data_IF_442502114179
#
_entry.id   IF_442502114179
#
_cell.length_a   1.000
_cell.length_b   1.000
_cell.length_c   1.000
_cell.angle_alpha   90.00
_cell.angle_beta   90.00
_cell.angle_gamma   90.00
#
_symmetry.space_group_name_H-M   'P 1'
#
loop_
_entity.id
_entity.type
_entity.pdbx_description
1 polymer ?
#
# COMPACT_ATOMS: atom_id res chain seq x y z
N UNK A 1 -49.80 25.75 11.48
CA UNK A 1 -48.30 25.36 10.83
C UNK A 1 -48.85 23.92 9.87
N UNK A 2 -47.92 24.24 8.52
CA UNK A 2 -48.31 23.07 7.13
C UNK A 2 -47.70 22.38 7.67
N UNK A 3 -48.48 20.91 7.65
CA UNK A 3 -47.96 19.63 7.63
C UNK A 3 -46.80 19.20 6.39
N UNK A 4 -47.00 19.69 4.90
CA UNK A 4 -46.45 19.51 4.12
C UNK A 4 -45.22 20.34 4.75
N UNK A 5 -44.97 21.21 5.25
CA UNK A 5 -43.82 21.79 5.45
C UNK A 5 -43.09 21.60 6.53
N UNK A 6 -43.62 20.72 7.46
CA UNK A 6 -42.72 19.56 8.57
C UNK A 6 -42.20 18.47 8.00
N UNK A 7 -42.96 18.10 7.27
CA UNK A 7 -42.58 16.06 6.53
C UNK A 7 -41.10 16.63 5.56
N UNK A 8 -41.38 17.71 5.03
CA UNK A 8 -40.61 18.21 3.95
C UNK A 8 -39.12 18.73 4.62
N UNK A 9 -39.48 19.38 6.12
CA UNK A 9 -38.65 19.40 7.31
C UNK A 9 -37.66 17.96 7.69
N UNK A 10 -38.44 17.11 8.33
CA UNK A 10 -38.15 15.53 8.78
C UNK A 10 -37.17 15.07 7.55
N UNK A 11 -37.53 14.57 6.04
CA UNK A 11 -36.83 14.45 5.02
C UNK A 11 -35.94 14.67 4.99
N UNK A 12 -35.71 16.42 4.97
CA UNK A 12 -34.21 16.91 4.82
C UNK A 12 -33.28 16.27 6.17
N UNK A 13 -33.79 16.11 6.89
CA UNK A 13 -32.86 15.64 8.09
C UNK A 13 -32.52 13.92 7.98
N UNK A 14 -33.57 13.73 7.90
CA UNK A 14 -33.35 12.09 7.52
C UNK A 14 -31.91 11.86 6.45
N UNK A 15 -32.42 12.67 5.21
CA UNK A 15 -31.26 12.46 4.35
C UNK A 15 -30.01 12.86 4.73
N UNK A 16 -29.56 14.16 5.74
CA UNK A 16 -28.50 14.14 6.36
C UNK A 16 -28.03 13.78 7.21
N UNK A 17 -28.58 12.87 7.74
CA UNK A 17 -28.14 12.08 8.78
C UNK A 17 -27.64 10.52 7.85
N UNK A 18 -28.35 10.17 7.02
CA UNK A 18 -27.63 9.28 5.70
C UNK A 18 -26.56 9.23 5.02
N UNK A 19 -26.60 10.92 4.70
CA UNK A 19 -25.38 11.52 4.33
C UNK A 19 -24.04 11.42 4.80
N UNK A 20 -24.21 11.93 6.07
CA UNK A 20 -23.26 11.51 6.93
C UNK A 20 -22.86 10.16 7.22
N UNK A 21 -23.28 8.96 7.56
CA UNK A 21 -22.91 7.64 7.43
C UNK A 21 -22.28 7.63 6.31
N UNK A 22 -22.93 7.77 5.19
CA UNK A 22 -22.23 7.35 4.05
C UNK A 22 -21.06 7.98 4.04
N UNK A 23 -20.50 8.74 4.03
CA UNK A 23 -19.26 9.43 4.39
C UNK A 23 -18.84 8.75 5.31
N UNK A 24 -19.05 8.03 6.02
CA UNK A 24 -18.15 7.97 7.29
C UNK A 24 -17.51 6.25 6.85
N UNK A 25 -18.84 5.29 6.32
CA UNK A 25 -18.81 4.51 6.05
C UNK A 25 -17.69 4.36 4.97
N UNK A 26 -17.88 6.01 3.42
CA UNK A 26 -16.44 5.58 2.44
C UNK A 26 -15.64 5.85 3.27
N UNK A 27 -15.35 6.26 4.26
CA UNK A 27 -13.47 6.97 4.62
C UNK A 27 -13.04 5.66 5.29
N UNK A 28 -14.14 4.63 5.67
CA UNK A 28 -13.56 3.04 6.12
C UNK A 28 -12.85 2.68 4.99
N UNK A 29 -13.70 2.85 4.45
CA UNK A 29 -12.84 1.69 3.09
C UNK A 29 -12.06 2.25 2.15
N UNK A 30 -11.65 3.77 2.18
CA UNK A 30 -10.59 4.12 1.75
C UNK A 30 -9.26 3.74 2.40
N UNK A 31 -9.69 3.87 3.70
CA UNK A 31 -8.45 3.51 4.86
C UNK A 31 -8.42 2.11 4.51
N UNK A 32 -9.25 1.11 4.59
CA UNK A 32 -8.52 -0.14 4.57
C UNK A 32 -7.92 -0.72 2.72
N UNK A 33 -8.79 -0.10 1.99
CA UNK A 33 -7.90 0.05 0.81
C UNK A 33 -6.72 0.31 0.85
N UNK A 34 -6.51 1.46 1.50
CA UNK A 34 -5.16 2.10 1.44
C UNK A 34 -4.10 1.24 2.17
N UNK A 35 -4.60 0.16 3.52
CA UNK A 35 -3.84 -0.40 4.48
C UNK A 35 -3.57 -1.30 3.54
N UNK A 36 -4.39 -1.84 2.53
CA UNK A 36 -3.94 -3.02 2.11
C UNK A 36 -3.08 -3.07 0.27
N UNK A 37 -3.15 -2.41 -0.07
CA UNK A 37 -2.20 -1.86 -0.91
C UNK A 37 -0.48 -1.56 -0.33
N UNK A 38 -0.27 -0.78 0.58
CA UNK A 38 0.59 -1.17 1.66
C UNK A 38 1.37 -2.29 1.79
N UNK A 39 0.53 -3.33 1.83
CA UNK A 39 0.69 -5.13 2.19
C UNK A 39 1.08 -5.51 1.03
N UNK A 40 0.78 -5.42 -0.18
CA UNK A 40 1.18 -5.75 -1.05
C UNK A 40 2.52 -5.09 -2.17
N UNK A 41 3.27 -5.69 -2.94
CA UNK A 41 4.47 -5.55 -3.30
C UNK A 41 3.91 -5.70 -4.97
N UNK A 42 4.53 -4.13 -5.45
CA UNK A 42 4.27 -4.01 -6.83
C UNK A 42 5.19 -4.22 -7.91
N UNK A 43 4.96 -4.69 -9.05
CA UNK A 43 6.66 -4.41 -10.21
C UNK A 43 7.19 -3.56 -9.60
N UNK A 44 7.03 -2.54 -9.92
CA UNK A 44 7.71 -1.10 -9.52
C UNK A 44 8.26 -0.52 -8.37
N UNK A 45 7.83 -1.36 -7.21
CA UNK A 45 8.78 -1.57 -5.75
C UNK A 45 9.25 -2.59 -5.70
N UNK A 46 8.99 -3.67 -6.35
CA UNK A 46 10.23 -4.61 -6.05
C UNK A 46 11.71 -4.53 -7.26
N UNK A 47 11.26 -3.73 -8.46
CA UNK A 47 12.17 -3.32 -9.34
C UNK A 47 13.03 -2.37 -8.52
N UNK A 48 12.63 -1.26 -7.98
CA UNK A 48 13.02 -0.57 -7.33
C UNK A 48 13.79 -0.27 -6.60
N UNK A 49 13.43 -2.20 -5.69
CA UNK A 49 13.92 -2.61 -4.13
C UNK A 49 15.54 -3.03 -4.62
N UNK A 50 15.42 -4.21 -5.88
CA UNK A 50 16.13 -4.43 -6.72
C UNK A 50 17.43 -3.73 -6.94
N UNK A 51 17.17 -2.61 -7.73
CA UNK A 51 18.01 -1.74 -8.11
C UNK A 51 18.86 -0.77 -6.96
N UNK A 52 17.98 -0.49 -5.69
CA UNK A 52 18.51 -0.24 -4.71
C UNK A 52 19.54 -1.17 -4.29
N UNK A 53 19.22 -2.33 -3.61
CA UNK A 53 20.10 -3.63 -3.33
C UNK A 53 21.41 -3.74 -3.99
N UNK A 54 21.28 -3.57 -5.47
CA UNK A 54 22.64 -4.02 -6.55
C UNK A 54 23.65 -2.29 -5.67
N UNK A 55 23.18 -1.15 -5.58
CA UNK A 55 23.62 0.03 -5.45
C UNK A 55 24.29 -0.16 -4.10
N UNK A 56 23.46 -0.50 -2.87
CA UNK A 56 23.58 -0.45 -1.31
C UNK A 56 24.16 -1.69 -1.01
N UNK A 57 23.84 -2.97 -1.23
CA UNK A 57 23.50 -4.30 -0.88
C UNK A 57 22.85 -4.63 0.02
N UNK A 58 22.57 -5.88 0.54
CA UNK A 58 21.30 -6.78 0.91
C UNK A 58 21.17 -6.23 2.10
N UNK A 59 22.08 -5.90 2.93
CA UNK A 59 22.37 -5.75 4.50
C UNK A 59 22.03 -4.05 4.87
N UNK A 60 21.85 -3.43 4.06
CA UNK A 60 21.69 -1.44 4.02
C UNK A 60 20.30 -1.49 3.94
N UNK A 61 19.34 -2.42 5.45
CA UNK A 61 18.19 -2.00 5.12
C UNK A 61 17.04 -0.41 5.53
N UNK A 62 18.10 0.44 5.91
CA UNK A 62 17.86 1.74 6.46
C UNK A 62 18.11 2.66 5.10
N UNK A 63 18.82 2.14 3.98
CA UNK A 63 18.97 3.03 2.83
C UNK A 63 17.81 2.60 1.97
N UNK A 64 17.74 1.40 1.59
CA UNK A 64 16.57 0.36 1.30
C UNK A 64 15.22 1.51 1.52
N UNK A 65 14.98 1.33 2.92
CA UNK A 65 13.63 2.01 3.04
C UNK A 65 13.24 3.01 2.91
N UNK A 66 14.54 4.25 2.79
CA UNK A 66 14.53 5.18 2.28
C UNK A 66 13.91 5.20 0.76
N UNK A 67 14.24 4.59 -0.29
CA UNK A 67 14.34 4.49 -1.57
C UNK A 67 12.53 3.73 -1.33
N UNK A 68 11.76 2.41 -0.89
CA UNK A 68 10.68 1.76 -0.90
C UNK A 68 9.84 2.24 0.56
N UNK A 69 9.74 3.83 0.51
CA UNK A 69 9.27 4.60 2.04
C UNK A 69 7.93 4.26 2.34
N UNK A 70 7.04 3.36 1.14
CA UNK A 70 5.90 2.49 1.36
C UNK A 70 5.82 1.31 2.31
N UNK A 71 7.00 0.63 2.64
CA UNK A 71 7.38 -0.51 3.24
C UNK A 71 8.29 -0.47 4.59
N UNK A 72 7.93 -0.77 5.46
CA UNK A 72 8.97 -1.01 6.42
C UNK A 72 10.08 -1.95 6.30
N UNK A 73 11.26 -1.71 7.14
CA UNK A 73 12.58 -2.68 6.95
C UNK A 73 12.50 -4.06 6.80
N UNK A 74 11.57 -4.68 7.72
CA UNK A 74 10.66 -6.11 8.03
C UNK A 74 10.17 -6.75 6.57
N UNK A 75 9.30 -5.82 6.28
CA UNK A 75 8.77 -6.22 4.77
C UNK A 75 9.82 -6.44 3.75
N UNK A 76 10.87 -5.25 3.80
CA UNK A 76 11.89 -5.22 2.66
C UNK A 76 12.87 -6.67 3.38
N UNK A 77 13.57 -6.71 4.03
CA UNK A 77 13.82 -8.43 4.76
C UNK A 77 13.47 -9.08 4.17
N UNK A 78 11.75 -9.40 4.15
CA UNK A 78 11.59 -10.86 3.80
C UNK A 78 10.92 -10.73 2.11
N UNK A 79 10.78 -9.68 1.30
CA UNK A 79 11.24 -9.51 0.12
C UNK A 79 12.12 -9.68 -0.41
N UNK A 80 13.35 -9.42 0.14
CA UNK A 80 14.24 -9.38 -0.43
C UNK A 80 15.03 -11.20 -0.64
N UNK A 81 14.42 -11.59 1.12
CA UNK A 81 14.77 -12.80 1.22
C UNK A 81 13.62 -14.26 0.31
N UNK A 82 12.23 -13.25 -0.35
CA UNK A 82 11.49 -14.29 -1.21
C UNK A 82 12.52 -14.43 -2.46
N UNK A 83 12.59 -13.18 -2.95
CA UNK A 83 13.43 -12.55 -4.06
C UNK A 83 14.70 -13.86 -4.40
N UNK A 84 15.24 -13.78 -3.54
CA UNK A 84 16.69 -14.13 -3.67
C UNK A 84 16.55 -15.92 -3.55
N UNK A 85 15.25 -16.38 -3.08
CA UNK A 85 15.07 -17.68 -2.57
C UNK A 85 14.40 -17.99 -4.00
N UNK A 86 13.49 -17.53 -4.92
CA UNK A 86 12.81 -17.33 -6.03
C UNK A 86 13.16 -16.20 -7.11
N UNK A 87 13.95 -16.50 -7.82
CA UNK A 87 14.63 -16.03 -9.34
C UNK A 87 13.78 -15.45 -9.95
N UNK A 88 12.88 -16.74 -10.29
CA UNK A 88 12.10 -17.17 -11.27
C UNK A 88 10.96 -15.54 -11.51
N UNK A 89 10.83 -15.06 -10.44
CA UNK A 89 9.67 -14.45 -10.22
C UNK A 89 9.97 -12.64 -10.49
N UNK A 90 10.92 -12.46 -10.68
CA UNK A 90 11.95 -10.88 -11.21
C UNK A 90 11.59 -11.25 -12.28
N UNK A 91 11.25 -10.05 -12.51
CA UNK A 91 11.48 -9.44 -14.73
C UNK A 91 13.07 -9.44 -15.04
N UNK A 92 13.68 -9.53 -13.61
CA UNK A 92 15.19 -8.84 -13.92
C UNK A 92 16.22 -9.90 -13.50
N UNK A 93 15.88 -11.19 -13.52
CA UNK A 93 16.58 -12.16 -13.19
C UNK A 93 17.97 -12.64 -13.61
N UNK A 94 18.68 -11.68 -14.47
CA UNK A 94 20.30 -11.70 -14.59
C UNK A 94 20.59 -10.77 -13.18
N UNK A 95 20.20 -9.38 -12.41
CA UNK A 95 19.80 -8.75 -11.50
C UNK A 95 19.85 -9.00 -10.05
N UNK A 96 18.92 -10.02 -10.11
CA UNK A 96 18.79 -11.20 -8.96
C UNK A 96 19.94 -12.21 -8.58
N UNK A 97 20.75 -13.17 -9.65
CA UNK A 97 21.79 -13.73 -9.53
C UNK A 97 22.73 -12.94 -8.62
N UNK A 98 23.44 -11.80 -8.94
CA UNK A 98 24.25 -10.79 -8.59
C UNK A 98 24.12 -10.76 -7.21
N UNK A 99 22.93 -10.39 -6.28
CA UNK A 99 22.56 -10.14 -5.29
C UNK A 99 23.25 -11.31 -4.20
N UNK A 100 23.14 -12.55 -4.98
CA UNK A 100 23.96 -13.77 -4.25
C UNK A 100 25.37 -13.84 -3.73
N UNK A 101 26.40 -12.60 -4.84
CA UNK A 101 27.58 -12.67 -4.45
C UNK A 101 28.50 -11.79 -4.00
N UNK A 102 27.41 -11.02 -3.21
CA UNK A 102 27.99 -9.27 -2.90
C UNK A 102 27.32 -9.58 -1.15
#
# INVERSE_FOLDING_TARGET
MNQTIINQIVDNIVIAQAIHKINHDILDLQFKSLSNVRKQWTKEEDALLIQATMLFGVHNLDRLQLIVISKTKKQIYFRLRYIIENPKMSNNQTCVKLLQFK
#
